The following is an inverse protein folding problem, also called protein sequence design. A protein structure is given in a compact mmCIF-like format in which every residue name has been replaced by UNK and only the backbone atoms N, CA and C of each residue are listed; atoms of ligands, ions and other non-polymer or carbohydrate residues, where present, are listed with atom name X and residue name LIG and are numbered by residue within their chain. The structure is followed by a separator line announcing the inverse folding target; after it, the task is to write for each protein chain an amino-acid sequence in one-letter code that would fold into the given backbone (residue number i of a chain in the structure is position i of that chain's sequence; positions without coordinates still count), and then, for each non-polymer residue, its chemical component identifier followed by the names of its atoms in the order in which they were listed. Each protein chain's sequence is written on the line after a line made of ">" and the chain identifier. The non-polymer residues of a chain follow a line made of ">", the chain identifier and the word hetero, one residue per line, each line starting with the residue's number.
data_IF_204404683213
#
_entry.id   IF_204404683213
#
_cell.length_a   1.000
_cell.length_b   1.000
_cell.length_c   1.000
_cell.angle_alpha   90.00
_cell.angle_beta   90.00
_cell.angle_gamma   90.00
#
_symmetry.space_group_name_H-M   'P 1'
#
loop_
_entity.id
_entity.type
_entity.pdbx_description
1 polymer ?
#
# COMPACT_ATOMS: atom_id res chain seq x y z
N UNK A 1 -13.80 -7.68 -24.82
CA UNK A 1 -12.92 -8.37 -24.36
C UNK A 1 -13.36 -7.35 -23.10
N UNK A 2 -13.77 -7.58 -21.59
CA UNK A 2 -13.86 -6.62 -20.58
C UNK A 2 -12.21 -7.11 -20.20
N UNK A 3 -11.14 -6.23 -20.41
CA UNK A 3 -9.99 -6.61 -19.39
C UNK A 3 -10.97 -6.85 -18.11
N UNK A 4 -10.10 -7.77 -17.15
CA UNK A 4 -10.33 -8.49 -15.71
C UNK A 4 -9.22 -7.13 -15.40
N UNK A 5 -9.83 -5.93 -14.44
CA UNK A 5 -9.27 -5.63 -13.40
C UNK A 5 -9.06 -6.09 -12.98
N UNK A 6 -8.15 -6.93 -12.24
CA UNK A 6 -8.05 -7.13 -11.39
C UNK A 6 -7.48 -6.21 -10.29
N UNK A 7 -8.55 -5.98 -10.01
CA UNK A 7 -8.75 -4.97 -8.94
C UNK A 7 -8.60 -5.96 -7.70
N UNK A 8 -7.43 -5.78 -6.89
CA UNK A 8 -6.79 -6.39 -5.90
C UNK A 8 -7.87 -5.41 -4.72
N UNK A 9 -8.69 -5.98 -4.16
CA UNK A 9 -9.88 -5.64 -3.36
C UNK A 9 -8.80 -4.95 -2.11
N UNK A 10 -8.88 -3.57 -2.46
CA UNK A 10 -8.12 -2.51 -1.82
C UNK A 10 -8.58 -3.04 -0.02
N UNK A 11 -7.90 -2.86 0.91
CA UNK A 11 -8.53 -3.57 2.54
C UNK A 11 -9.22 -2.28 2.57
N UNK A 12 -10.26 -2.61 3.55
CA UNK A 12 -11.03 -1.97 4.43
C UNK A 12 -9.88 -0.90 5.33
N UNK A 13 -9.11 -1.29 5.55
CA UNK A 13 -8.25 -0.69 6.54
C UNK A 13 -6.80 -0.99 6.47
N UNK A 14 -6.01 0.29 5.89
CA UNK A 14 -4.44 0.29 5.38
C UNK A 14 -4.13 0.91 6.64
N UNK A 15 -3.57 0.83 7.95
CA UNK A 15 -3.35 1.43 9.60
C UNK A 15 -1.86 1.78 8.88
N UNK A 16 -0.73 1.70 8.22
CA UNK A 16 0.69 1.35 8.14
C UNK A 16 0.36 3.05 6.90
N UNK A 17 -0.43 2.78 5.94
CA UNK A 17 -0.79 3.54 4.77
C UNK A 17 -1.01 4.97 5.97
N UNK A 18 -2.36 4.74 6.31
CA UNK A 18 -2.51 6.23 6.95
C UNK A 18 -1.86 6.59 7.88
N UNK A 19 -0.83 6.08 8.56
CA UNK A 19 -0.18 6.42 9.72
C UNK A 19 1.01 6.95 8.83
N UNK A 20 1.65 6.56 7.90
CA UNK A 20 2.34 7.38 6.86
C UNK A 20 1.97 8.60 6.05
N UNK A 21 0.33 8.81 6.20
CA UNK A 21 -0.25 9.51 4.91
C UNK A 21 -0.80 10.64 6.04
N UNK A 22 -0.65 11.02 7.09
CA UNK A 22 -0.67 11.56 8.36
C UNK A 22 -1.48 13.22 7.85
N UNK A 23 -0.64 13.30 6.62
CA UNK A 23 -0.63 15.11 6.82
C UNK A 23 -2.07 15.08 5.26
N UNK A 24 -2.32 13.74 4.77
CA UNK A 24 -3.69 13.99 4.01
C UNK A 24 -4.80 13.10 4.57
N UNK A 25 -5.74 14.07 4.24
CA UNK A 25 -7.16 13.75 4.99
C UNK A 25 -7.74 12.43 4.44
N UNK A 26 -7.20 12.19 2.82
CA UNK A 26 -8.02 11.08 2.37
C UNK A 26 -6.93 10.32 1.69
N UNK A 27 -6.86 9.18 2.42
CA UNK A 27 -5.91 7.38 1.67
C UNK A 27 -6.36 6.75 0.53
N UNK A 28 -8.32 7.06 1.40
CA UNK A 28 -9.05 6.50 -0.03
C UNK A 28 -9.35 6.79 -1.35
N UNK A 29 -8.71 7.82 -1.85
CA UNK A 29 -8.58 8.48 -2.90
C UNK A 29 -7.16 8.09 -4.06
N UNK A 30 -6.01 7.25 -3.11
CA UNK A 30 -4.87 7.44 -3.74
C UNK A 30 -4.67 6.61 -4.49
N UNK A 31 -4.55 6.81 -5.81
CA UNK A 31 -4.25 5.70 -7.17
C UNK A 31 -3.19 4.42 -6.76
N UNK A 32 -3.08 3.76 -7.21
CA UNK A 32 -2.14 2.30 -6.66
C UNK A 32 -0.34 3.00 -7.01
N UNK A 33 -0.17 3.96 -7.83
CA UNK A 33 1.17 4.61 -7.61
C UNK A 33 1.57 5.53 -6.37
N UNK A 34 0.37 6.14 -6.37
CA UNK A 34 0.65 7.45 -5.02
C UNK A 34 0.69 6.63 -4.09
N UNK A 35 0.24 5.10 -3.74
CA UNK A 35 -0.16 4.67 -2.70
C UNK A 35 1.33 3.65 -2.46
N UNK A 36 2.17 3.50 -3.49
CA UNK A 36 3.50 2.84 -3.49
C UNK A 36 4.39 3.95 -3.02
N UNK A 37 3.92 4.86 -3.90
CA UNK A 37 5.36 6.04 -3.33
C UNK A 37 5.29 6.54 -1.91
N UNK A 38 4.53 6.40 -1.38
CA UNK A 38 4.05 6.61 0.15
C UNK A 38 4.18 5.14 1.18
N UNK A 39 3.96 4.27 0.62
CA UNK A 39 5.04 3.13 0.94
C UNK A 39 6.40 2.95 1.43
N UNK A 40 6.76 3.36 -0.62
CA UNK A 40 8.45 3.63 -0.34
C UNK A 40 9.13 4.40 0.43
N UNK A 41 8.83 5.61 0.39
CA UNK A 41 8.65 7.20 1.19
C UNK A 41 8.55 6.48 2.88
N UNK A 42 7.59 5.87 3.40
CA UNK A 42 7.17 5.30 4.62
C UNK A 42 7.52 4.35 5.15
N UNK A 43 8.50 3.19 4.10
CA UNK A 43 8.71 2.18 4.67
C UNK A 43 10.07 2.15 6.00
N UNK A 44 10.91 3.15 6.05
CA UNK A 44 11.32 3.19 7.29
C UNK A 44 11.07 2.98 8.22
N UNK A 45 9.68 3.22 8.70
CA UNK A 45 8.94 3.41 9.70
C UNK A 45 7.48 2.43 10.44
N UNK A 46 8.15 1.25 9.15
CA UNK A 46 7.07 -0.11 9.51
C UNK A 46 7.61 -0.34 10.83
N UNK A 47 6.58 -1.15 11.57
CA UNK A 47 6.91 -1.19 13.27
C UNK A 47 7.41 -0.15 14.05
N UNK A 48 7.11 0.98 14.05
CA UNK A 48 7.26 2.38 14.00
C UNK A 48 5.94 3.16 14.81
N UNK A 49 5.26 3.34 12.86
CA UNK A 49 4.14 3.64 13.13
C UNK A 49 2.49 3.01 12.73
N UNK A 50 3.00 1.51 12.39
CA UNK A 50 2.03 0.43 12.45
C UNK A 50 2.55 -0.58 12.06
N UNK A 51 2.05 -1.98 12.74
CA UNK A 51 2.35 -3.12 12.24
C UNK A 51 2.19 -3.34 11.19
N UNK A 52 2.49 -3.89 9.68
CA UNK A 52 2.72 -4.11 8.78
C UNK A 52 2.24 -5.27 8.69
N UNK A 53 1.04 -6.11 8.34
CA UNK A 53 0.88 -7.16 8.75
C UNK A 53 -0.68 -7.66 8.06
N UNK A 54 -0.99 -8.81 7.91
CA UNK A 54 -2.21 -9.58 7.51
C UNK A 54 -2.48 -8.82 6.07
N UNK A 55 -3.54 -8.68 5.95
CA UNK A 55 -4.35 -8.11 4.82
C UNK A 55 -3.71 -7.09 4.21
N UNK A 56 -3.24 -5.76 4.50
CA UNK A 56 -2.51 -4.55 4.52
C UNK A 56 -1.24 -5.34 3.73
N UNK A 57 -0.48 -6.08 4.50
CA UNK A 57 0.89 -6.88 3.79
C UNK A 57 0.64 -7.45 2.48
N UNK A 58 -0.55 -8.06 2.60
CA UNK A 58 -0.84 -8.82 0.68
C UNK A 58 -0.90 -8.38 0.07
N UNK A 59 -1.40 -7.05 0.44
CA UNK A 59 -2.58 -6.03 -0.23
C UNK A 59 -1.07 -5.36 -0.64
N UNK A 60 0.35 -5.25 0.25
CA UNK A 60 1.29 -4.19 -0.42
C UNK A 60 2.03 -4.80 -1.61
N UNK A 61 1.92 -6.50 -1.27
CA UNK A 61 2.76 -7.51 -2.06
C UNK A 61 2.16 -7.16 -3.52
N UNK A 62 0.74 -7.46 -3.23
CA UNK A 62 0.33 -7.47 -5.00
C UNK A 62 0.51 -6.19 -5.90
N UNK A 63 0.24 -4.93 -4.84
CA UNK A 63 0.62 -3.47 -5.33
C UNK A 63 2.19 -3.17 -5.79
N UNK A 64 2.89 -3.60 -5.15
CA UNK A 64 4.53 -3.74 -5.23
C UNK A 64 4.67 -4.71 -6.38
N UNK A 65 4.17 -5.66 -6.61
CA UNK A 65 4.46 -6.70 -7.90
C UNK A 65 3.90 -6.01 -9.44
N UNK A 66 2.63 -5.21 -8.86
CA UNK A 66 2.25 -4.43 -10.43
C UNK A 66 2.52 -3.40 -10.48
N UNK A 67 3.26 -2.85 -9.99
CA UNK A 67 3.97 -1.45 -9.81
C UNK A 67 5.68 -1.84 -9.81
N UNK A 68 6.20 -2.99 -10.22
CA UNK A 68 7.27 -3.15 -10.07
C UNK A 68 8.05 -2.58 -9.26
N UNK A 69 7.96 -2.43 -7.85
CA UNK A 69 8.43 -1.58 -7.03
C UNK A 69 9.55 -2.47 -6.23
N UNK A 70 10.34 -2.28 -5.77
CA UNK A 70 11.26 -2.62 -4.59
C UNK A 70 10.99 -3.31 -3.69
N UNK A 71 9.80 -2.40 -3.22
CA UNK A 71 9.17 -3.11 -1.95
C UNK A 71 8.96 -4.50 -1.99
N UNK A 72 8.87 -5.09 -3.08
CA UNK A 72 8.17 -6.85 -3.78
C UNK A 72 9.72 -7.85 -2.78
N UNK A 73 10.51 -7.34 -2.89
CA UNK A 73 11.44 -8.12 -2.03
C UNK A 73 12.14 -8.03 -0.67
N UNK A 74 11.15 -7.05 0.22
CA UNK A 74 11.83 -6.04 1.47
C UNK A 74 10.16 -6.45 2.13
N UNK A 75 9.24 -6.76 1.22
CA UNK A 75 8.11 -7.02 1.94
C UNK A 75 7.86 -8.90 2.23
#
# INVERSE_FOLDING_TARGET
>A
MPIVNNATAQPAKLPFLQAICWQREDVSQLTNDEMIDLYERGWHYRGVLADLEGDELIFLKSLAQAQHSWLVNNV
#
